data_IF_038042573828
#
_entry.id   IF_038042573828
#
_cell.length_a   1.000
_cell.length_b   1.000
_cell.length_c   1.000
_cell.angle_alpha   90.00
_cell.angle_beta   90.00
_cell.angle_gamma   90.00
#
_symmetry.space_group_name_H-M   'P 1'
#
loop_
_entity.id
_entity.type
_entity.pdbx_description
1 polymer ?
#
# COMPACT_ATOMS: atom_id res chain seq x y z
N UNK A 1 -23.22 -51.55 3.92
CA UNK A 1 -22.96 -50.54 5.29
C UNK A 1 -21.93 -50.23 5.83
N UNK A 2 -21.23 -49.48 5.67
CA UNK A 2 -19.91 -48.95 5.80
C UNK A 2 -19.89 -47.63 6.96
N UNK A 3 -19.23 -47.70 8.27
CA UNK A 3 -19.92 -46.69 8.94
C UNK A 3 -19.20 -45.57 9.05
N UNK A 4 -18.37 -44.39 8.02
CA UNK A 4 -18.33 -43.91 7.95
C UNK A 4 -18.38 -42.70 6.82
N UNK A 5 -19.13 -42.81 6.22
CA UNK A 5 -20.19 -41.72 5.42
C UNK A 5 -21.27 -40.82 6.05
N UNK A 6 -21.45 -40.77 6.96
CA UNK A 6 -22.68 -39.95 7.49
C UNK A 6 -23.18 -38.86 8.44
N UNK A 7 -21.69 -38.43 9.27
CA UNK A 7 -21.03 -37.45 10.21
C UNK A 7 -20.45 -36.61 9.45
N UNK A 8 -20.64 -35.40 8.66
CA UNK A 8 -20.07 -33.83 8.64
C UNK A 8 -20.95 -32.95 7.63
N UNK A 9 -21.98 -33.06 7.07
CA UNK A 9 -22.88 -31.92 6.96
C UNK A 9 -24.06 -31.62 7.60
N UNK A 10 -23.00 -31.36 8.62
CA UNK A 10 -24.00 -29.75 9.19
C UNK A 10 -23.10 -28.41 8.44
N UNK A 11 -23.99 -28.19 7.41
CA UNK A 11 -23.86 -26.70 7.12
C UNK A 11 -24.18 -25.86 8.79
N UNK A 12 -23.21 -25.65 9.75
CA UNK A 12 -23.57 -25.10 10.42
C UNK A 12 -23.11 -23.69 9.77
N UNK A 13 -24.47 -22.94 10.20
CA UNK A 13 -25.20 -21.58 9.40
C UNK A 13 -24.15 -20.95 10.67
N UNK A 14 -23.00 -20.59 10.26
CA UNK A 14 -22.13 -19.43 10.82
C UNK A 14 -22.65 -18.48 10.59
N UNK A 15 -22.69 -17.62 11.66
CA UNK A 15 -23.31 -16.30 12.09
C UNK A 15 -22.55 -15.74 10.88
N UNK A 16 -23.29 -14.92 10.18
CA UNK A 16 -22.52 -13.93 9.59
C UNK A 16 -21.31 -13.25 10.36
N UNK A 17 -19.95 -13.27 9.95
CA UNK A 17 -18.96 -12.60 10.72
C UNK A 17 -19.32 -11.10 10.67
N UNK A 18 -19.23 -10.88 12.10
CA UNK A 18 -19.26 -9.49 12.64
C UNK A 18 -18.86 -8.93 11.87
N UNK A 19 -19.43 -7.58 10.94
CA UNK A 19 -18.66 -6.68 10.25
C UNK A 19 -17.90 -6.07 10.86
N UNK A 20 -16.35 -5.87 10.46
CA UNK A 20 -15.12 -5.26 10.96
C UNK A 20 -15.47 -4.01 10.59
N UNK A 21 -15.04 -3.14 11.79
CA UNK A 21 -15.59 -1.35 12.09
C UNK A 21 -14.46 -0.47 12.87
N UNK A 22 -14.43 0.47 13.04
CA UNK A 22 -13.53 0.97 13.66
C UNK A 22 -14.21 1.37 15.19
N UNK A 23 -13.16 0.99 16.69
CA UNK A 23 -13.70 1.34 17.83
C UNK A 23 -14.48 2.98 17.22
N UNK A 24 -15.48 2.94 18.45
CA UNK A 24 -16.14 4.14 17.78
C UNK A 24 -15.15 5.64 18.90
N UNK A 25 -14.80 5.46 19.67
CA UNK A 25 -13.80 6.77 19.81
C UNK A 25 -13.30 7.39 18.50
N UNK A 26 -12.35 6.14 17.66
CA UNK A 26 -12.49 6.62 16.78
C UNK A 26 -12.88 7.11 15.23
N UNK A 27 -13.96 6.43 15.63
CA UNK A 27 -15.45 7.16 14.44
C UNK A 27 -15.23 8.56 14.76
N UNK A 28 -15.31 8.67 15.89
CA UNK A 28 -15.79 10.36 16.64
C UNK A 28 -14.40 10.99 16.73
N UNK A 29 -13.34 10.99 16.11
CA UNK A 29 -12.15 11.42 15.48
C UNK A 29 -11.70 11.74 14.11
N UNK A 30 -13.25 10.75 13.46
CA UNK A 30 -12.91 11.16 12.28
C UNK A 30 -12.88 12.24 11.32
N UNK A 31 -12.13 12.90 10.26
CA UNK A 31 -11.80 13.72 9.80
C UNK A 31 -13.96 13.83 9.06
N UNK A 32 -14.03 15.38 9.07
CA UNK A 32 -15.04 15.39 7.71
C UNK A 32 -14.58 15.64 6.90
N UNK A 33 -15.68 14.89 6.06
CA UNK A 33 -15.62 14.46 4.39
C UNK A 33 -15.66 15.90 3.43
N UNK A 34 -16.08 17.32 4.02
CA UNK A 34 -15.89 18.71 3.06
C UNK A 34 -14.75 18.84 3.83
N UNK A 35 -13.59 18.68 4.34
CA UNK A 35 -12.09 18.88 4.41
C UNK A 35 -11.20 18.02 3.03
N UNK A 36 -11.44 17.13 2.94
CA UNK A 36 -11.09 16.03 1.39
C UNK A 36 -11.45 17.01 -0.03
N UNK A 37 -13.08 16.87 0.16
CA UNK A 37 -13.30 17.63 -0.93
C UNK A 37 -13.17 19.34 -1.24
N UNK A 38 -13.21 19.95 -0.33
CA UNK A 38 -12.08 20.95 -0.31
C UNK A 38 -10.62 21.53 -0.66
N UNK A 39 -9.81 20.38 -0.55
CA UNK A 39 -8.53 19.77 -0.79
C UNK A 39 -8.58 19.24 -2.56
N UNK A 40 -9.63 18.52 -2.96
CA UNK A 40 -10.16 18.00 -4.27
C UNK A 40 -9.94 19.37 -4.91
N UNK A 41 -10.84 20.50 -4.61
CA UNK A 41 -11.40 21.53 -5.75
C UNK A 41 -9.86 22.58 -5.30
N UNK A 42 -9.67 22.76 -4.34
CA UNK A 42 -8.41 23.48 -4.55
C UNK A 42 -6.76 22.73 -5.09
N UNK A 43 -7.46 21.64 -5.75
CA UNK A 43 -5.90 20.88 -6.75
C UNK A 43 -5.95 20.71 -7.82
N UNK A 44 -5.20 21.46 -8.70
CA UNK A 44 -5.30 21.87 -9.96
C UNK A 44 -5.70 20.47 -10.86
N UNK A 45 -6.38 20.60 -11.69
CA UNK A 45 -6.67 19.43 -12.41
C UNK A 45 -5.99 18.43 -13.18
N UNK A 46 -4.11 18.74 -13.87
CA UNK A 46 -3.35 18.42 -14.40
C UNK A 46 -2.86 17.71 -12.65
N UNK A 47 -2.43 17.83 -11.98
CA UNK A 47 -2.54 17.28 -10.46
C UNK A 47 -3.22 16.04 -10.19
N UNK A 48 -4.44 16.35 -10.22
CA UNK A 48 -5.17 15.24 -9.42
C UNK A 48 -5.39 14.17 -10.96
N UNK A 49 -5.20 14.43 -12.15
CA UNK A 49 -5.13 13.75 -13.48
C UNK A 49 -3.86 12.75 -13.23
N UNK A 50 -2.52 13.37 -12.71
CA UNK A 50 -1.37 12.48 -12.66
C UNK A 50 -2.07 11.07 -11.51
N UNK A 51 -2.22 11.68 -10.41
CA UNK A 51 -2.59 11.04 -9.24
C UNK A 51 -3.64 10.00 -10.34
N UNK A 52 -4.30 10.26 -10.78
CA UNK A 52 -5.62 8.82 -11.28
C UNK A 52 -4.88 8.43 -12.11
N UNK A 53 -3.97 8.53 -13.10
CA UNK A 53 -3.40 8.03 -13.76
C UNK A 53 -2.20 6.84 -12.52
N UNK A 54 -1.58 7.64 -11.82
CA UNK A 54 -1.13 6.51 -11.20
C UNK A 54 -2.01 5.45 -10.56
N UNK A 55 -3.17 5.64 -10.05
CA UNK A 55 -4.08 4.55 -9.48
C UNK A 55 -4.31 3.77 -10.86
N UNK A 56 -4.59 4.11 -11.84
CA UNK A 56 -5.02 3.04 -12.87
C UNK A 56 -3.89 2.49 -12.76
N UNK A 57 -2.33 2.61 -13.24
CA UNK A 57 -1.39 2.23 -13.41
C UNK A 57 -1.55 0.82 -12.43
N UNK A 58 -1.59 1.46 -10.78
CA UNK A 58 -1.58 0.37 -10.08
C UNK A 58 -2.74 -0.85 -9.93
N UNK A 59 -3.26 -0.26 -10.57
CA UNK A 59 -4.36 -1.46 -10.97
C UNK A 59 -3.84 -1.97 -12.36
N UNK A 60 -3.46 -1.89 -13.31
CA UNK A 60 -3.41 -2.48 -14.42
C UNK A 60 -1.71 -3.14 -13.62
N UNK A 61 -0.96 -2.85 -12.69
CA UNK A 61 0.05 -3.59 -12.48
C UNK A 61 -0.37 -4.78 -11.33
N UNK A 62 -0.98 -4.75 -10.53
CA UNK A 62 -1.64 -5.80 -9.40
C UNK A 62 -2.85 -6.53 -9.88
N UNK A 63 -3.78 -5.92 -10.60
CA UNK A 63 -4.84 -6.07 -10.85
C UNK A 63 -5.86 -6.17 -9.78
N UNK A 64 -7.24 -6.82 -9.33
CA UNK A 64 -7.73 -7.15 -8.35
C UNK A 64 -7.74 -8.57 -7.91
N UNK A 65 -7.83 -8.95 -6.76
CA UNK A 65 -7.92 -9.77 -6.13
C UNK A 65 -8.72 -9.65 -5.01
N UNK A 66 -9.99 -9.19 -4.93
CA UNK A 66 -10.91 -9.43 -3.67
C UNK A 66 -11.30 -10.52 -2.60
N UNK A 67 -10.91 -11.64 -3.54
CA UNK A 67 -12.20 -12.70 -2.70
C UNK A 67 -10.42 -13.73 -2.26
N UNK A 68 -11.91 -14.49 -1.15
CA UNK A 68 -10.21 -15.77 -0.87
C UNK A 68 -9.94 -16.70 -1.74
N UNK A 69 -8.98 -16.90 -1.69
CA UNK A 69 -8.18 -18.21 -2.57
C UNK A 69 -8.42 -19.55 -1.64
N UNK A 70 -8.73 -20.62 -2.42
CA UNK A 70 -8.51 -21.86 -1.77
C UNK A 70 -7.91 -22.55 -2.77
N UNK A 71 -7.18 -23.35 -2.30
CA UNK A 71 -5.86 -24.58 -3.29
C UNK A 71 -5.66 -25.88 -2.38
N UNK A 72 -5.88 -26.20 -3.19
CA UNK A 72 -5.70 -28.04 -2.65
C UNK A 72 -4.76 -28.71 -3.27
N UNK A 73 -3.55 -29.18 -3.29
CA UNK A 73 -2.22 -30.14 -4.27
C UNK A 73 -2.02 -31.35 -3.16
N UNK A 74 -2.48 -32.27 -4.11
CA UNK A 74 -2.23 -33.53 -3.92
C UNK A 74 -1.80 -34.59 -4.68
N UNK A 75 -0.66 -35.13 -3.66
CA UNK A 75 0.88 -35.78 -4.35
C UNK A 75 0.88 -37.03 -4.32
N UNK A 76 0.21 -38.02 -4.88
CA UNK A 76 0.31 -39.38 -4.34
C UNK A 76 1.51 -39.91 -4.74
N UNK A 77 2.43 -39.32 -5.19
CA UNK A 77 4.05 -40.54 -5.53
C UNK A 77 4.64 -40.12 -4.29
N UNK A 78 4.52 -38.74 -4.04
CA UNK A 78 4.92 -38.66 -2.25
C UNK A 78 4.30 -38.67 -1.42
N UNK A 79 3.14 -39.51 -1.13
CA UNK A 79 2.18 -39.51 0.08
C UNK A 79 1.71 -38.50 0.82
N UNK A 80 1.66 -37.13 0.38
CA UNK A 80 1.39 -36.02 0.99
C UNK A 80 0.24 -34.87 0.00
N UNK A 81 -0.57 -34.26 1.15
CA UNK A 81 -1.24 -33.43 0.66
C UNK A 81 -0.97 -32.03 0.98
N UNK A 82 -1.19 -30.95 0.56
CA UNK A 82 -0.86 -29.69 1.19
C UNK A 82 -2.35 -29.06 0.51
N UNK A 83 -2.79 -28.00 1.70
CA UNK A 83 -4.06 -27.10 1.79
C UNK A 83 -3.53 -25.89 2.21
N UNK A 84 -4.08 -24.97 0.77
CA UNK A 84 -4.21 -22.95 1.77
C UNK A 84 -4.80 -22.63 0.84
N UNK A 85 -5.14 -21.65 2.07
CA UNK A 85 -6.18 -19.98 1.82
C UNK A 85 -5.44 -19.00 2.38
N UNK A 86 -5.90 -18.16 1.44
CA UNK A 86 -5.19 -16.52 1.56
C UNK A 86 -6.42 -15.66 1.28
N UNK A 87 -6.64 -14.94 2.01
CA UNK A 87 -7.54 -14.16 2.74
C UNK A 87 -7.61 -12.42 2.67
N UNK A 88 -8.05 -11.60 2.20
CA UNK A 88 -8.20 -10.20 2.85
C UNK A 88 -7.36 -10.20 4.35
N UNK A 89 -6.79 -9.25 4.67
CA UNK A 89 -6.60 -9.19 6.07
C UNK A 89 -8.16 -8.16 6.72
N UNK A 90 -8.55 -8.55 7.49
CA UNK A 90 -9.59 -7.70 8.54
C UNK A 90 -9.62 -6.19 8.40
N UNK A 91 -8.46 -5.57 8.48
CA UNK A 91 -8.69 -4.58 8.86
C UNK A 91 -6.82 -4.18 7.89
N UNK A 92 -6.21 -2.73 7.65
CA UNK A 92 -5.39 -2.02 7.46
C UNK A 92 -5.46 -0.26 8.04
N UNK A 93 -4.19 -0.03 8.23
CA UNK A 93 -4.11 1.13 8.37
C UNK A 93 -2.94 1.71 8.25
N UNK A 94 -3.22 2.72 6.87
CA UNK A 94 -1.62 3.46 6.63
C UNK A 94 -1.92 4.92 7.43
N UNK A 95 -0.36 4.97 8.53
CA UNK A 95 -0.68 6.07 9.08
C UNK A 95 0.94 6.67 8.71
N UNK A 96 0.89 8.05 8.69
CA UNK A 96 1.71 8.54 7.83
C UNK A 96 1.93 10.59 8.77
N UNK A 97 2.66 11.16 8.78
CA UNK A 97 2.85 12.31 9.56
C UNK A 97 2.09 13.39 8.77
N UNK A 98 2.25 15.03 8.88
CA UNK A 98 1.86 15.82 8.28
C UNK A 98 2.69 16.61 7.33
N UNK A 99 3.97 15.82 7.35
CA UNK A 99 5.28 16.81 6.70
C UNK A 99 5.19 15.72 5.54
N UNK A 100 4.30 14.21 5.64
CA UNK A 100 4.44 13.49 4.52
C UNK A 100 3.32 14.02 3.11
N UNK A 101 3.87 14.62 2.26
CA UNK A 101 3.03 15.14 0.82
C UNK A 101 3.30 14.53 0.02
N UNK A 102 3.98 13.19 -0.30
CA UNK A 102 3.81 13.15 -1.68
C UNK A 102 2.96 11.98 -2.04
N UNK A 103 2.06 12.57 -3.10
CA UNK A 103 0.78 12.20 -3.26
C UNK A 103 0.97 10.71 -3.96
N UNK A 104 1.69 10.38 -5.04
CA UNK A 104 2.03 9.26 -5.59
C UNK A 104 2.22 8.02 -4.59
N UNK A 105 3.19 8.31 -3.75
CA UNK A 105 3.89 7.50 -2.33
C UNK A 105 2.56 7.22 -1.76
N UNK A 106 2.00 7.81 -1.46
CA UNK A 106 0.87 8.18 -0.28
C UNK A 106 -0.53 7.35 -1.11
N UNK A 107 -0.70 7.36 -2.41
CA UNK A 107 -1.87 6.81 -3.01
C UNK A 107 -1.19 5.33 -3.37
N UNK A 108 0.10 4.77 -4.08
CA UNK A 108 0.90 3.65 -3.61
C UNK A 108 1.14 2.76 -2.34
N UNK A 109 0.89 3.66 -1.12
CA UNK A 109 0.98 2.76 0.43
C UNK A 109 -1.01 2.05 0.46
N UNK A 110 -1.71 3.32 -0.23
CA UNK A 110 -3.20 2.47 -0.39
C UNK A 110 -3.55 1.27 -0.97
N UNK A 111 -3.10 1.63 -2.17
CA UNK A 111 -3.44 0.80 -3.98
C UNK A 111 -3.40 -0.65 -3.06
N UNK A 112 -2.29 -1.10 -2.54
CA UNK A 112 -2.52 -2.51 -2.43
C UNK A 112 -3.31 -3.14 -1.44
N UNK A 113 -3.76 -2.58 -0.11
CA UNK A 113 -4.56 -3.32 0.27
C UNK A 113 -6.00 -3.04 -0.02
N UNK A 114 -6.53 -1.99 -0.94
CA UNK A 114 -7.52 -1.81 -1.67
C UNK A 114 -7.84 -2.88 -2.79
N UNK A 115 -6.96 -3.31 -3.88
CA UNK A 115 -6.99 -3.73 -4.60
C UNK A 115 -6.70 -5.47 -4.44
N UNK A 116 -6.55 -5.34 -2.97
CA UNK A 116 -6.42 -6.61 -1.93
C UNK A 116 -7.68 -6.80 -1.36
N UNK A 117 -8.42 -6.34 -1.63
CA UNK A 117 -9.81 -6.47 -1.13
C UNK A 117 -10.02 -6.57 0.68
N UNK A 118 -9.00 -5.97 1.35
CA UNK A 118 -9.41 -5.54 2.66
C UNK A 118 -10.32 -4.42 3.09
N UNK A 119 -11.86 -4.99 3.76
CA UNK A 119 -12.83 -4.80 3.95
C UNK A 119 -12.60 -3.39 4.89
N UNK A 120 -11.68 -3.31 5.54
CA UNK A 120 -11.69 -1.45 6.16
C UNK A 120 -10.49 -0.81 6.33
N UNK A 121 -10.23 0.19 5.54
CA UNK A 121 -8.91 0.23 4.89
C UNK A 121 -8.81 2.32 5.66
N UNK A 122 -7.70 2.30 6.79
CA UNK A 122 -8.13 3.45 7.54
C UNK A 122 -6.88 4.35 7.46
N UNK A 123 -6.90 5.92 7.27
CA UNK A 123 -5.20 6.71 7.26
C UNK A 123 -5.52 7.49 7.95
N UNK A 124 -4.51 7.52 8.65
CA UNK A 124 -3.70 8.16 10.12
C UNK A 124 -3.42 8.84 9.88
N UNK A 125 -3.61 10.13 10.25
CA UNK A 125 -2.22 11.61 10.40
C UNK A 125 -2.24 11.62 11.86
N UNK A 126 -0.50 11.37 11.89
CA UNK A 126 -0.61 11.15 13.70
C UNK A 126 0.20 12.06 13.58
N UNK A 127 -0.25 12.59 14.57
CA UNK A 127 0.54 14.47 15.44
C UNK A 127 -0.26 15.58 14.68
N UNK A 128 -0.87 15.73 13.77
CA UNK A 128 -1.39 16.90 13.52
C UNK A 128 -2.23 16.66 12.12
N UNK A 129 -2.82 17.89 11.35
CA UNK A 129 -3.55 17.72 10.52
C UNK A 129 -3.38 17.13 9.10
N UNK A 130 -3.80 16.75 8.17
CA UNK A 130 -2.90 16.23 6.73
C UNK A 130 -2.39 17.19 6.33
N UNK A 131 -1.38 17.28 5.35
CA UNK A 131 -1.24 18.41 4.22
C UNK A 131 -2.61 17.95 2.93
N UNK A 132 -2.73 19.35 2.45
CA UNK A 132 -3.92 19.03 1.12
C UNK A 132 -3.46 18.16 0.09
N UNK A 133 -2.19 17.93 0.29
CA UNK A 133 -1.55 17.30 -1.05
C UNK A 133 -2.34 15.54 -0.49
N UNK A 134 -2.09 15.29 0.78
CA UNK A 134 -2.05 13.94 1.24
C UNK A 134 -3.85 13.68 1.37
N UNK A 135 -4.93 14.84 1.62
CA UNK A 135 -6.33 14.79 1.45
C UNK A 135 -6.64 14.05 0.34
N UNK A 136 -6.24 15.15 -0.89
CA UNK A 136 -7.32 15.11 -2.22
C UNK A 136 -6.08 13.49 -2.85
N UNK A 137 -5.07 13.18 -2.27
CA UNK A 137 -4.54 11.73 -2.54
C UNK A 137 -5.63 10.64 -2.05
N UNK A 138 -5.90 10.97 -0.92
CA UNK A 138 -6.92 10.10 0.43
C UNK A 138 -8.24 10.04 -0.97
N UNK A 139 -8.68 10.93 -1.28
CA UNK A 139 -10.59 11.02 -1.60
C UNK A 139 -10.17 10.22 -3.00
N UNK A 140 -8.93 10.87 -3.77
CA UNK A 140 -8.87 10.31 -5.10
C UNK A 140 -8.75 8.81 -5.09
N UNK A 141 -7.94 8.41 -4.21
CA UNK A 141 -7.80 6.60 -4.11
C UNK A 141 -9.11 6.00 -3.38
N UNK A 142 -9.88 6.30 -2.78
CA UNK A 142 -11.24 5.92 -2.50
C UNK A 142 -11.00 5.34 -0.55
N UNK A 143 -9.87 6.26 0.21
CA UNK A 143 -9.89 5.91 1.07
C UNK A 143 -10.91 7.00 1.96
N UNK A 144 -12.15 6.57 2.86
CA UNK A 144 -13.03 7.12 3.42
C UNK A 144 -12.68 7.81 4.64
N UNK A 145 -12.11 6.87 5.11
CA UNK A 145 -11.50 6.82 6.78
C UNK A 145 -10.50 7.13 7.22
N UNK A 146 -10.55 8.51 7.47
CA UNK A 146 -9.05 9.52 7.50
C UNK A 146 -9.05 10.06 8.90
N UNK A 147 -7.95 9.44 9.84
CA UNK A 147 -8.21 10.42 10.99
C UNK A 147 -7.10 11.08 11.42
N UNK A 148 -7.03 12.11 12.51
CA UNK A 148 -6.03 12.52 13.14
C UNK A 148 -6.05 12.72 14.83
N UNK A 149 -4.78 11.55 15.10
CA UNK A 149 -4.48 11.53 16.43
C UNK A 149 -3.13 11.29 16.63
N UNK A 150 -2.64 11.24 17.98
CA UNK A 150 -1.68 11.02 18.41
C UNK A 150 -1.20 9.44 18.16
N UNK A 151 0.48 9.45 18.40
CA UNK A 151 0.84 8.02 18.47
C UNK A 151 0.41 6.68 19.68
N UNK A 152 -0.03 7.34 20.79
CA UNK A 152 -0.43 6.37 21.48
C UNK A 152 -1.95 6.25 21.10
N UNK A 153 -3.03 7.17 20.51
CA UNK A 153 -3.95 6.74 20.49
C UNK A 153 -4.24 6.02 18.69
N UNK A 154 -3.12 5.77 18.63
CA UNK A 154 -2.59 5.00 17.20
C UNK A 154 -2.37 3.45 17.78
N UNK A 155 -1.26 3.47 18.46
CA UNK A 155 -1.17 2.14 19.38
C UNK A 155 -2.63 1.66 19.89
N UNK A 156 -3.69 2.45 20.43
CA UNK A 156 -4.86 1.67 21.07
C UNK A 156 -5.76 1.36 19.83
N UNK A 157 -5.70 2.33 18.62
CA UNK A 157 -6.19 1.72 17.73
C UNK A 157 -6.06 0.13 17.13
N UNK A 158 -4.58 0.28 16.96
CA UNK A 158 -4.17 -1.05 16.59
C UNK A 158 -4.62 -2.24 17.51
N UNK A 159 -4.27 -2.17 18.84
CA UNK A 159 -4.83 -2.92 19.89
C UNK A 159 -6.35 -3.18 19.91
N UNK A 160 -7.24 -2.04 19.75
CA UNK A 160 -8.64 -2.59 19.63
C UNK A 160 -9.34 -2.94 18.71
N UNK A 161 -8.60 -2.74 17.50
CA UNK A 161 -9.50 -3.16 16.29
C UNK A 161 -9.53 -4.74 16.21
N UNK A 162 -10.23 -5.41 16.07
CA UNK A 162 -10.89 -6.97 15.66
C UNK A 162 -11.62 -7.14 14.80
N UNK A 163 -11.63 -8.22 13.70
CA UNK A 163 -10.57 -9.44 14.18
C UNK A 163 -9.39 -9.08 14.07
N UNK A 164 -8.50 -9.93 14.65
CA UNK A 164 -6.65 -9.81 14.43
C UNK A 164 -6.65 -10.48 13.38
N UNK A 165 -5.31 -10.72 12.52
CA UNK A 165 -4.40 -9.91 12.64
C UNK A 165 -4.39 -9.12 11.24
N UNK A 166 -4.78 -7.31 11.53
CA UNK A 166 -4.67 -6.74 10.81
C UNK A 166 -3.38 -6.01 9.54
N UNK A 167 -3.40 -4.66 9.29
CA UNK A 167 -2.10 -4.60 8.80
C UNK A 167 -1.53 -3.27 9.10
N UNK A 168 -0.58 -2.99 9.19
CA UNK A 168 0.33 -1.35 9.27
C UNK A 168 1.06 -0.84 8.11
N UNK A 169 0.57 0.27 7.46
CA UNK A 169 1.77 0.78 6.89
C UNK A 169 2.32 2.29 7.35
N UNK A 170 3.85 2.22 7.83
CA UNK A 170 4.02 3.79 8.09
C UNK A 170 4.76 4.30 7.33
N UNK A 171 4.56 5.43 6.94
CA UNK A 171 5.08 6.50 5.95
C UNK A 171 5.50 7.35 6.79
N UNK A 172 7.06 7.24 6.99
CA UNK A 172 7.36 8.59 7.93
C UNK A 172 9.04 8.84 8.05
N UNK A 173 10.08 9.33 8.34
CA UNK A 173 11.22 8.92 8.73
C UNK A 173 12.04 9.32 10.22
N UNK A 174 11.44 8.61 10.85
CA UNK A 174 11.49 7.51 12.34
C UNK A 174 10.57 8.50 13.59
N UNK A 175 9.27 9.47 13.02
CA UNK A 175 8.89 9.96 14.02
C UNK A 175 8.05 9.02 14.66
N UNK A 176 7.41 7.66 13.57
CA UNK A 176 6.87 6.83 14.38
C UNK A 176 7.60 5.53 14.59
N UNK A 177 8.61 5.57 14.66
CA UNK A 177 9.54 4.30 15.89
C UNK A 177 9.05 3.90 16.59
N UNK A 178 8.54 4.71 17.16
CA UNK A 178 7.54 4.02 19.01
C UNK A 178 6.30 2.76 18.37
N UNK A 179 5.42 3.74 17.49
CA UNK A 179 4.29 2.81 17.01
C UNK A 179 4.85 1.48 16.03
N UNK A 180 6.11 1.61 15.53
CA UNK A 180 6.74 0.74 14.71
C UNK A 180 6.65 -0.50 16.31
N UNK A 181 7.43 -0.49 16.95
CA UNK A 181 7.54 -1.15 18.26
C UNK A 181 6.60 -1.63 18.62
N UNK A 182 5.63 -0.97 18.87
CA UNK A 182 4.55 -1.56 19.64
C UNK A 182 3.44 -2.21 18.44
N UNK A 183 3.30 -2.17 17.19
CA UNK A 183 3.00 -2.97 16.40
C UNK A 183 3.70 -4.41 16.39
N UNK A 184 5.57 -4.38 16.58
CA UNK A 184 6.09 -5.50 16.78
C UNK A 184 5.76 -6.16 18.00
N UNK A 185 5.76 -5.83 19.39
CA UNK A 185 4.63 -6.16 20.57
C UNK A 185 3.49 -6.92 19.98
N UNK A 186 2.65 -6.45 19.23
CA UNK A 186 1.51 -7.22 19.10
C UNK A 186 1.63 -8.43 17.78
N UNK A 187 2.59 -8.34 17.59
CA UNK A 187 3.02 -9.39 16.20
C UNK A 187 1.87 -9.17 15.35
N UNK A 188 2.08 -7.98 14.71
CA UNK A 188 1.08 -6.90 13.84
C UNK A 188 2.06 -6.89 12.26
N UNK A 189 1.56 -7.39 11.53
CA UNK A 189 2.58 -6.99 10.13
C UNK A 189 2.46 -5.62 9.46
N UNK A 190 3.93 -4.86 9.88
CA UNK A 190 4.01 -3.32 9.53
C UNK A 190 4.69 -3.38 8.24
N UNK A 191 4.74 -2.80 7.44
CA UNK A 191 5.55 -2.60 6.41
C UNK A 191 5.94 -0.40 6.77
N UNK A 192 7.01 -0.48 6.68
CA UNK A 192 7.62 0.90 6.60
C UNK A 192 8.50 1.58 5.46
N UNK A 193 8.01 2.61 5.25
CA UNK A 193 9.21 3.59 4.24
C UNK A 193 9.59 4.65 5.16
N UNK A 194 10.39 4.65 5.40
CA UNK A 194 11.64 4.94 6.35
C UNK A 194 12.56 6.71 5.79
N UNK A 195 12.33 6.40 4.53
CA UNK A 195 13.29 7.58 4.12
C UNK A 195 12.59 7.46 2.63
N UNK A 196 12.97 9.31 2.24
CA UNK A 196 12.12 8.90 0.77
C UNK A 196 13.42 8.83 -0.62
N UNK A 197 12.19 8.50 -1.32
CA UNK A 197 12.96 7.38 -2.74
C UNK A 197 14.49 8.36 -2.90
N UNK A 198 15.29 7.70 -3.55
CA UNK A 198 16.34 8.32 -4.27
C UNK A 198 15.88 7.99 -5.84
N UNK A 199 15.90 9.23 -6.19
CA UNK A 199 14.89 9.19 -7.63
C UNK A 199 16.47 9.85 -8.87
N UNK A 200 15.98 8.86 -10.26
CA UNK A 200 17.16 9.45 -10.91
C UNK A 200 16.45 9.90 -12.18
N UNK A 201 16.45 11.33 -12.66
CA UNK A 201 15.95 11.95 -13.80
C UNK A 201 16.77 12.48 -14.23
N UNK A 202 17.79 11.98 -15.25
CA UNK A 202 18.32 12.34 -16.18
C UNK A 202 18.23 13.57 -17.21
N UNK A 203 17.17 13.30 -17.72
CA UNK A 203 16.60 14.70 -18.63
C UNK A 203 15.22 14.74 -18.05
N UNK A 204 15.24 16.18 -17.14
CA UNK A 204 14.13 16.70 -16.23
C UNK A 204 13.35 17.43 -17.25
N UNK A 205 13.70 18.00 -18.53
CA UNK A 205 13.16 18.97 -19.42
C UNK A 205 12.05 17.89 -20.01
N UNK A 206 12.11 16.54 -19.66
CA UNK A 206 11.13 15.45 -20.45
C UNK A 206 9.98 15.10 -19.71
N UNK A 207 9.63 16.07 -18.84
CA UNK A 207 8.31 15.39 -17.87
C UNK A 207 8.12 16.77 -17.04
N UNK A 208 6.67 16.48 -16.61
CA UNK A 208 6.42 17.38 -16.10
C UNK A 208 6.55 17.35 -14.83
N UNK A 209 7.65 18.43 -14.24
CA UNK A 209 7.89 18.96 -12.77
C UNK A 209 7.97 19.02 -11.88
N UNK A 210 6.47 19.74 -12.04
CA UNK A 210 5.30 20.48 -11.03
C UNK A 210 4.02 19.17 -10.81
N UNK A 211 3.85 18.01 -11.58
CA UNK A 211 3.65 16.42 -11.51
C UNK A 211 4.26 16.02 -10.22
N UNK A 212 5.54 15.74 -11.06
CA UNK A 212 7.10 14.56 -10.14
C UNK A 212 6.59 15.41 -8.83
N UNK A 213 6.79 16.70 -8.66
CA UNK A 213 7.19 17.74 -6.91
C UNK A 213 5.59 17.19 -6.51
N UNK A 214 4.74 17.38 -6.70
CA UNK A 214 3.23 16.96 -6.37
C UNK A 214 3.45 15.33 -5.92
N UNK A 215 3.68 14.87 -7.03
CA UNK A 215 3.73 13.06 -6.70
C UNK A 215 5.01 12.80 -5.48
N UNK A 216 6.13 13.09 -5.44
CA UNK A 216 7.07 12.34 -4.95
C UNK A 216 7.84 13.41 -3.64
N UNK A 217 7.47 14.92 -3.51
CA UNK A 217 7.65 15.55 -2.55
C UNK A 217 9.11 15.91 -2.51
N UNK A 218 9.79 15.76 -1.49
CA UNK A 218 11.36 16.40 -1.44
C UNK A 218 12.29 15.34 -2.11
N UNK A 219 11.69 14.22 -2.44
CA UNK A 219 12.44 13.23 -3.52
C UNK A 219 13.11 13.85 -4.51
N UNK A 220 12.19 14.65 -5.16
CA UNK A 220 12.41 15.81 -6.35
C UNK A 220 13.43 16.29 -6.14
N UNK A 221 13.66 17.45 -5.48
CA UNK A 221 14.77 18.05 -5.05
C UNK A 221 16.00 17.67 -5.03
N UNK A 222 15.88 16.07 -4.25
CA UNK A 222 17.21 15.56 -4.45
C UNK A 222 17.68 14.93 -5.61
N UNK A 223 16.75 14.71 -6.19
CA UNK A 223 17.13 14.29 -7.85
C UNK A 223 17.42 14.92 -8.40
N UNK A 224 17.46 16.15 -8.27
CA UNK A 224 17.56 17.86 -9.21
C UNK A 224 19.18 17.82 -8.72
N UNK A 225 19.62 17.04 -7.51
CA UNK A 225 20.93 17.51 -7.25
C UNK A 225 21.70 16.48 -7.55
N UNK A 226 22.32 16.84 -8.97
CA UNK A 226 23.45 16.05 -9.39
C UNK A 226 24.76 15.41 -8.82
N UNK A 227 24.94 16.11 -7.54
CA UNK A 227 26.40 15.94 -6.75
C UNK A 227 26.20 14.64 -6.12
N UNK A 228 25.13 13.93 -6.09
CA UNK A 228 24.79 12.72 -5.09
C UNK A 228 24.89 11.49 -6.03
N UNK A 229 25.48 10.44 -6.16
CA UNK A 229 25.60 9.56 -7.22
C UNK A 229 25.35 8.11 -5.98
N UNK A 230 23.88 7.99 -5.89
CA UNK A 230 23.04 6.84 -5.30
C UNK A 230 22.43 6.09 -5.90
N UNK A 231 22.58 4.96 -5.77
CA UNK A 231 21.80 3.87 -6.46
C UNK A 231 20.42 4.60 -6.76
N UNK A 232 19.62 4.84 -7.61
CA UNK A 232 17.98 5.17 -7.65
C UNK A 232 17.13 3.56 -7.41
N UNK A 233 15.94 4.31 -6.65
CA UNK A 233 15.37 2.83 -6.44
C UNK A 233 13.74 3.26 -7.51
N UNK A 234 14.16 4.77 -8.17
CA UNK A 234 13.24 4.74 -9.71
C UNK A 234 13.80 5.53 -10.83
N UNK A 235 13.86 5.14 -11.72
CA UNK A 235 14.62 5.73 -12.72
C UNK A 235 13.33 6.12 -13.87
N UNK A 236 13.73 7.72 -13.83
CA UNK A 236 12.22 8.54 -15.04
C UNK A 236 13.08 8.74 -16.54
N UNK A 237 12.77 7.93 -17.15
CA UNK A 237 13.32 7.85 -18.71
C UNK A 237 12.89 8.01 -19.56
N UNK A 238 12.91 8.52 -20.75
CA UNK A 238 12.04 8.58 -22.34
C UNK A 238 12.17 7.29 -22.62
N UNK A 239 11.09 7.14 -23.21
CA UNK A 239 10.16 5.75 -23.94
C UNK A 239 11.24 4.58 -24.23
N UNK A 240 12.09 5.03 -25.06
CA UNK A 240 13.54 4.40 -25.97
C UNK A 240 13.93 3.64 -24.44
N UNK A 241 14.55 4.34 -23.65
CA UNK A 241 15.01 4.26 -22.51
C UNK A 241 14.47 3.13 -21.78
N UNK A 242 13.36 3.65 -20.96
CA UNK A 242 12.93 2.61 -20.23
C UNK A 242 13.00 1.39 -21.09
N UNK A 243 12.14 0.91 -22.69
CA UNK A 243 12.14 -0.11 -23.16
C UNK A 243 13.25 -0.74 -22.99
N UNK A 244 14.61 -0.54 -23.38
CA UNK A 244 16.20 -0.64 -23.01
C UNK A 244 15.99 -1.28 -21.47
N UNK A 245 15.81 -0.94 -20.90
CA UNK A 245 15.69 -0.64 -19.15
C UNK A 245 15.19 -2.35 -19.31
N UNK A 246 14.27 -3.43 -19.48
CA UNK A 246 13.62 -4.29 -19.65
C UNK A 246 14.18 -5.35 -20.37
N UNK A 247 15.75 -5.11 -20.66
CA UNK A 247 16.33 -5.98 -21.34
C UNK A 247 17.44 -7.13 -21.06
N UNK A 248 16.54 -8.12 -21.19
CA UNK A 248 17.63 -9.33 -20.88
C UNK A 248 19.71 -9.44 -20.65
N UNK A 249 20.01 -8.69 -22.05
CA UNK A 249 20.75 -8.39 -22.43
C UNK A 249 21.27 -6.76 -22.44
N UNK A 250 22.23 -5.82 -21.50
CA UNK A 250 22.23 -4.75 -21.53
C UNK A 250 23.72 -4.03 -21.71
N UNK A 251 24.11 -3.62 -22.75
CA UNK A 251 25.95 -3.00 -23.45
C UNK A 251 25.42 -1.27 -22.64
N UNK A 252 25.84 -1.20 -22.00
CA UNK A 252 25.91 0.45 -21.88
C UNK A 252 26.34 0.87 -20.16
N UNK A 253 26.72 1.93 -20.01
CA UNK A 253 27.11 2.53 -18.63
C UNK A 253 26.58 2.35 -17.34
N UNK A 254 25.17 1.98 -17.14
CA UNK A 254 24.50 2.21 -16.05
C UNK A 254 24.57 0.66 -15.23
N UNK A 255 24.98 1.03 -14.24
CA UNK A 255 24.59 -0.64 -12.86
C UNK A 255 22.97 -1.28 -13.19
N UNK A 256 23.28 -2.88 -12.81
CA UNK A 256 21.81 -3.36 -12.93
C UNK A 256 21.47 -2.57 -11.41
N UNK A 257 20.15 -2.25 -11.99
CA UNK A 257 19.02 -1.52 -11.09
C UNK A 257 17.77 -2.64 -10.90
N UNK A 258 17.28 -3.16 -9.94
CA UNK A 258 15.76 -3.55 -10.15
C UNK A 258 15.28 -2.72 -9.71
N UNK A 259 15.48 -0.96 -9.85
CA UNK A 259 14.81 -0.61 -9.68
C UNK A 259 13.57 0.14 -10.70
N UNK A 260 12.65 0.03 -10.73
CA UNK A 260 11.24 0.63 -12.56
C UNK A 260 12.00 1.84 -12.81
N UNK A 261 11.38 1.93 -14.26
CA UNK A 261 11.79 2.57 -15.33
C UNK A 261 10.68 3.89 -15.45
N UNK A 262 10.38 4.95 -15.23
CA UNK A 262 9.03 5.58 -15.37
C UNK A 262 8.85 6.35 -16.51
N UNK A 263 7.95 6.40 -17.73
CA UNK A 263 8.34 7.32 -18.76
C UNK A 263 7.45 8.86 -18.48
N UNK A 264 7.39 9.72 -19.46
CA UNK A 264 6.36 10.76 -19.30
C UNK A 264 5.21 10.49 -18.99
N UNK A 265 4.04 11.19 -18.48
CA UNK A 265 3.01 10.77 -18.23
C UNK A 265 2.43 9.49 -16.89
N UNK A 266 4.15 8.98 -16.60
CA UNK A 266 3.60 8.25 -15.07
C UNK A 266 4.39 8.67 -13.85
N UNK A 267 4.22 10.59 -14.03
CA UNK A 267 4.89 11.09 -12.59
C UNK A 267 3.88 11.19 -11.33
N UNK A 268 2.69 10.89 -11.59
CA UNK A 268 2.12 10.32 -10.66
C UNK A 268 1.63 9.07 -9.83
N UNK A 269 2.60 8.24 -10.61
CA UNK A 269 2.69 6.53 -10.37
C UNK A 269 3.90 6.48 -9.24
N UNK A 270 3.83 5.55 -8.34
CA UNK A 270 4.69 4.98 -7.85
C UNK A 270 4.68 3.61 -7.26
N UNK A 271 5.74 2.58 -6.50
CA UNK A 271 5.64 1.10 -6.46
C UNK A 271 6.50 1.18 -5.20
N UNK A 272 6.00 0.65 -4.05
CA UNK A 272 6.51 0.96 -2.59
C UNK A 272 7.15 -1.27 -2.68
N UNK A 273 8.82 -0.74 -2.75
CA UNK A 273 9.51 -2.15 -2.89
C UNK A 273 8.64 -3.07 -1.99
N UNK A 274 8.13 -4.42 -1.99
CA UNK A 274 7.83 -5.42 -1.29
C UNK A 274 6.26 -5.18 -0.38
N UNK A 275 5.57 -3.45 -0.96
CA UNK A 275 4.53 -3.57 -0.83
C UNK A 275 3.68 -4.45 -1.53
N UNK A 276 3.11 -4.95 -1.71
CA UNK A 276 2.27 -6.13 -2.58
C UNK A 276 0.46 -6.09 -1.90
N UNK A 277 -0.53 -6.40 -2.67
CA UNK A 277 -1.41 -6.97 -2.60
C UNK A 277 -1.53 -8.30 -1.54
N UNK A 278 -0.18 -9.15 -1.95
CA UNK A 278 -0.08 -10.22 -0.51
C UNK A 278 0.94 -9.61 0.49
N UNK A 279 0.87 -8.84 1.07
CA UNK A 279 0.91 -8.50 2.42
C UNK A 279 -0.61 -7.94 3.51
N UNK A 280 -1.25 -7.78 2.15
CA UNK A 280 -2.71 -7.67 2.66
C UNK A 280 -3.16 -8.93 2.85
N UNK A 281 -2.74 -10.09 2.46
CA UNK A 281 -3.21 -11.47 2.91
C UNK A 281 -3.05 -12.09 3.97
N UNK A 282 -3.72 -12.56 4.87
CA UNK A 282 -3.65 -14.07 5.63
C UNK A 282 -3.61 -15.09 4.58
N UNK A 283 -2.72 -15.09 5.30
CA UNK A 283 -2.13 -17.06 4.40
C UNK A 283 -2.50 -18.28 5.93
N UNK A 284 -2.93 -19.17 5.42
CA UNK A 284 -3.16 -20.21 6.00
C UNK A 284 -2.56 -21.52 5.37
N UNK A 285 -2.31 -22.54 5.83
CA UNK A 285 -1.41 -23.74 5.25
C UNK A 285 -1.61 -24.68 6.41
N UNK A 286 -2.24 -26.01 5.64
CA UNK A 286 -2.22 -27.38 6.09
C UNK A 286 -1.25 -28.32 5.29
N UNK A 287 -0.94 -29.39 6.07
CA UNK A 287 0.01 -30.31 5.25
C UNK A 287 -0.77 -31.83 5.73
N UNK A 288 -0.17 -32.85 5.22
CA UNK A 288 -0.81 -34.41 5.54
C UNK A 288 -0.16 -35.19 4.69
N UNK A 289 -0.61 -36.49 5.46
CA UNK A 289 -0.41 -38.01 4.63
C UNK A 289 -1.82 -37.78 3.70
N UNK A 290 -1.67 -38.74 3.20
CA UNK A 290 -2.68 -39.15 1.79
C UNK A 290 -3.17 -40.90 2.53
#
# INVERSE_FOLDING_TARGET
MSIFDIDNRQDVEAEAPSAVSWPQWAEDARLDDDLAAEAYEATPAPLRAAVKTGLALAHMHFGESTTSQRNEVRNAHLGFWRRSIAHPAPWAVIAFTPAYAAAARLAAACMPALLGGVPLVGAVCVGGAPSRNALVTLELAGVEDIFVMDSASLCTLLEETQPGPGRLVLLHRGELDGVAGAARALELPCYEERRSPILCLPKPEAFDLEALAFAQAEALETALDTSLRLTPDATYLAPVAALGHCRERRTGPFPYSGAPAFTPGCEGFWLHPGLTPDFFRVQRQAFGLL
#
